data_IF_353904870053
#
_entry.id   IF_353904870053
#
_cell.length_a   1.000
_cell.length_b   1.000
_cell.length_c   1.000
_cell.angle_alpha   90.00
_cell.angle_beta   90.00
_cell.angle_gamma   90.00
#
_symmetry.space_group_name_H-M   'P 1'
#
loop_
_entity.id
_entity.type
_entity.pdbx_description
1 polymer ?
#
# COMPACT_ATOMS: atom_id res chain seq x y z
N UNK A 1 32.37 45.28 -25.48
CA UNK A 1 31.00 46.89 -25.92
C UNK A 1 30.08 45.92 -26.26
N UNK A 2 29.35 46.66 -25.80
CA UNK A 2 27.83 46.93 -26.19
C UNK A 2 26.71 47.29 -25.21
N UNK A 3 26.66 48.86 -25.29
CA UNK A 3 26.24 49.62 -24.02
C UNK A 3 24.45 49.28 -24.24
N UNK A 4 24.13 48.92 -23.98
CA UNK A 4 22.68 49.06 -23.50
C UNK A 4 21.61 50.11 -22.56
N UNK A 5 21.53 51.02 -22.99
CA UNK A 5 21.21 52.58 -22.16
C UNK A 5 19.56 52.19 -21.96
N UNK A 6 19.09 52.29 -21.16
CA UNK A 6 17.23 52.09 -21.16
C UNK A 6 17.19 53.66 -20.38
N UNK A 7 16.13 54.48 -21.12
CA UNK A 7 15.38 55.28 -20.41
C UNK A 7 14.31 55.10 -19.45
N UNK A 8 13.99 55.76 -18.65
CA UNK A 8 12.76 55.53 -17.44
C UNK A 8 11.88 57.06 -17.58
N UNK A 9 11.04 56.81 -17.88
CA UNK A 9 9.99 58.14 -17.74
C UNK A 9 9.45 57.92 -16.59
N UNK A 10 9.31 58.52 -15.67
CA UNK A 10 8.54 59.00 -14.13
C UNK A 10 6.88 58.88 -14.75
N UNK A 11 6.44 57.76 -13.89
CA UNK A 11 4.88 57.70 -13.88
C UNK A 11 4.67 58.00 -12.25
N UNK A 12 4.07 59.26 -11.88
CA UNK A 12 3.12 59.39 -10.66
C UNK A 12 2.17 59.26 -11.10
N UNK A 13 1.17 58.54 -10.28
CA UNK A 13 -0.04 58.02 -10.07
C UNK A 13 -0.28 58.08 -8.46
N UNK A 14 -1.02 59.03 -8.09
CA UNK A 14 -1.60 59.10 -6.58
C UNK A 14 -2.16 57.78 -6.20
N UNK A 15 -2.13 57.77 -4.22
CA UNK A 15 -2.46 56.64 -4.15
C UNK A 15 -3.83 57.24 -3.40
N UNK A 16 -4.86 56.20 -4.31
CA UNK A 16 -6.21 56.19 -3.15
C UNK A 16 -5.76 55.79 -2.09
N UNK A 17 -6.65 56.21 -0.80
CA UNK A 17 -6.75 55.49 0.37
C UNK A 17 -7.67 54.51 0.85
N UNK A 18 -7.12 52.99 0.93
CA UNK A 18 -7.70 52.52 1.73
C UNK A 18 -7.60 52.22 3.20
N UNK A 19 -8.49 52.45 3.91
CA UNK A 19 -8.29 52.46 5.19
C UNK A 19 -9.20 50.97 5.79
N UNK A 20 -8.59 50.06 6.48
CA UNK A 20 -8.90 49.20 7.00
C UNK A 20 -8.66 48.77 8.84
N UNK A 21 -10.12 48.89 9.62
CA UNK A 21 -10.08 48.46 11.19
C UNK A 21 -8.97 47.74 11.66
N UNK A 22 -8.36 48.59 12.45
CA UNK A 22 -7.64 48.27 13.23
C UNK A 22 -7.97 47.47 14.67
N UNK A 23 -8.26 46.36 14.83
CA UNK A 23 -8.70 45.72 16.37
C UNK A 23 -7.93 46.12 17.44
N UNK A 24 -7.95 46.21 18.43
CA UNK A 24 -7.23 46.87 20.37
C UNK A 24 -6.51 45.41 20.57
N UNK A 25 -5.47 45.48 21.03
CA UNK A 25 -4.81 45.01 21.84
C UNK A 25 -3.95 45.97 22.75
N UNK A 26 -3.91 46.09 23.98
CA UNK A 26 -3.69 46.91 24.98
C UNK A 26 -1.92 46.87 25.75
N UNK A 27 -0.70 47.69 25.64
CA UNK A 27 -0.30 47.89 26.62
C UNK A 27 1.07 46.97 26.56
N UNK A 28 2.46 47.03 27.07
CA UNK A 28 2.87 48.26 27.07
C UNK A 28 4.21 48.76 26.92
N UNK A 29 4.82 50.04 26.89
CA UNK A 29 5.90 50.45 26.66
C UNK A 29 7.23 50.37 26.55
N UNK A 30 8.19 50.47 25.45
CA UNK A 30 9.01 51.73 25.23
C UNK A 30 9.98 52.17 24.46
N UNK A 31 10.28 54.12 24.77
CA UNK A 31 10.09 54.35 23.57
C UNK A 31 11.23 54.11 22.33
N UNK A 32 11.44 55.06 21.11
CA UNK A 32 12.96 55.25 21.13
C UNK A 32 12.07 55.69 19.32
N UNK A 33 12.46 57.56 18.99
CA UNK A 33 11.95 58.36 18.37
C UNK A 33 12.01 57.68 16.93
N UNK A 34 10.61 58.18 16.64
CA UNK A 34 10.78 57.70 14.58
C UNK A 34 11.64 58.94 14.19
N UNK A 35 12.44 58.26 13.21
CA UNK A 35 13.35 59.78 12.46
C UNK A 35 12.88 58.89 11.39
N UNK A 36 12.45 59.69 10.11
CA UNK A 36 11.48 59.75 8.69
C UNK A 36 12.91 59.09 8.13
N UNK A 37 13.08 57.95 7.61
CA UNK A 37 13.96 57.27 6.49
C UNK A 37 12.90 56.49 5.75
N UNK A 38 12.66 57.47 4.22
CA UNK A 38 12.26 56.41 3.19
C UNK A 38 12.80 55.72 2.21
N UNK A 39 12.70 54.26 2.75
CA UNK A 39 13.08 53.11 1.90
C UNK A 39 12.42 52.92 0.49
N UNK A 40 12.85 53.12 -0.59
CA UNK A 40 12.22 53.23 -1.26
C UNK A 40 12.84 51.70 -1.89
N UNK A 41 11.47 50.52 -1.79
CA UNK A 41 11.36 49.25 -2.25
C UNK A 41 11.45 49.09 -3.78
N UNK A 42 12.73 48.93 -4.78
CA UNK A 42 12.10 48.11 -5.80
C UNK A 42 11.93 46.86 -5.99
N UNK A 43 11.00 46.58 -7.03
CA UNK A 43 9.90 45.62 -6.66
C UNK A 43 10.73 44.66 -7.87
N UNK A 44 11.32 42.98 -6.86
CA UNK A 44 11.77 42.27 -7.56
C UNK A 44 10.73 41.41 -8.48
N UNK A 45 11.20 41.65 -9.72
CA UNK A 45 10.27 40.91 -10.66
C UNK A 45 10.92 39.47 -11.03
N UNK A 46 10.21 38.52 -10.64
CA UNK A 46 11.31 37.35 -10.99
C UNK A 46 10.96 36.55 -12.86
N UNK A 47 11.88 35.89 -13.55
CA UNK A 47 11.15 36.15 -15.06
C UNK A 47 11.31 34.55 -15.15
N UNK A 48 10.09 33.59 -15.29
CA UNK A 48 10.20 32.19 -15.71
C UNK A 48 11.73 31.41 -16.07
N UNK A 49 11.92 30.91 -15.34
CA UNK A 49 13.17 29.54 -15.88
C UNK A 49 12.34 28.66 -15.31
N UNK A 50 12.57 27.48 -16.31
CA UNK A 50 12.12 25.83 -16.32
C UNK A 50 12.81 25.23 -15.14
N UNK A 51 12.08 24.62 -14.73
CA UNK A 51 11.72 23.46 -13.15
C UNK A 51 12.89 22.84 -13.39
N UNK A 52 13.44 22.30 -14.24
CA UNK A 52 15.16 21.61 -14.39
C UNK A 52 16.14 22.19 -14.31
N UNK A 53 16.26 24.17 -14.27
CA UNK A 53 17.42 24.83 -14.11
C UNK A 53 17.79 25.29 -12.62
N UNK A 54 16.82 24.54 -11.37
CA UNK A 54 17.02 25.83 -10.08
C UNK A 54 18.07 25.09 -9.45
N UNK A 55 18.93 24.44 -9.21
CA UNK A 55 20.14 23.55 -8.79
C UNK A 55 21.04 24.94 -8.00
N UNK A 56 20.96 26.51 -8.40
CA UNK A 56 21.20 27.56 -7.42
C UNK A 56 20.81 28.83 -8.31
N UNK A 57 19.87 29.49 -7.76
CA UNK A 57 19.31 31.09 -7.94
C UNK A 57 20.97 31.84 -7.47
N UNK A 58 21.93 32.39 -8.52
CA UNK A 58 22.72 33.54 -7.97
C UNK A 58 21.91 34.54 -8.24
N UNK A 59 21.71 35.51 -6.77
CA UNK A 59 21.05 37.24 -6.76
C UNK A 59 22.61 37.96 -7.06
N UNK A 60 22.86 38.02 -8.21
CA UNK A 60 24.12 38.90 -8.22
C UNK A 60 23.88 40.01 -8.22
N UNK A 61 24.08 40.58 -7.16
CA UNK A 61 23.90 41.78 -5.98
C UNK A 61 22.70 42.29 -5.86
N UNK A 62 22.12 42.83 -4.49
CA UNK A 62 21.14 43.48 -4.25
C UNK A 62 21.89 45.12 -4.11
N UNK A 63 21.34 45.77 -5.29
CA UNK A 63 21.98 47.46 -4.68
C UNK A 63 20.84 48.03 -4.08
N UNK A 64 21.05 48.37 -2.75
CA UNK A 64 20.47 49.39 -1.78
C UNK A 64 20.94 50.74 -1.68
N UNK A 65 20.41 51.93 -2.76
CA UNK A 65 20.45 52.83 -2.79
C UNK A 65 20.23 54.05 -1.64
N UNK A 66 20.93 54.61 -0.54
CA UNK A 66 20.99 55.50 0.38
C UNK A 66 20.80 56.79 -0.44
N UNK A 67 19.29 57.03 -0.33
CA UNK A 67 18.91 58.48 -1.10
C UNK A 67 19.21 59.80 0.36
N UNK A 68 20.65 60.45 -0.36
CA UNK A 68 20.74 61.28 0.55
C UNK A 68 20.28 62.86 0.54
N UNK A 69 19.02 62.61 0.98
CA UNK A 69 18.24 64.14 1.71
C UNK A 69 17.30 64.46 2.42
N UNK A 70 18.16 64.38 3.32
CA UNK A 70 17.66 64.67 4.89
C UNK A 70 19.11 64.83 5.97
N UNK A 71 20.05 64.41 5.74
CA UNK A 71 21.25 64.78 6.50
C UNK A 71 22.02 66.15 6.62
N UNK A 72 21.37 66.86 7.33
CA UNK A 72 21.56 68.39 8.26
C UNK A 72 22.92 67.89 9.42
N UNK A 73 24.08 68.69 8.69
CA UNK A 73 25.35 68.91 9.67
C UNK A 73 24.68 68.85 10.97
N UNK A 74 25.40 67.56 11.59
CA UNK A 74 25.64 67.64 13.28
C UNK A 74 25.52 66.48 13.80
N UNK A 75 26.39 65.55 13.19
CA UNK A 75 26.15 63.77 13.65
C UNK A 75 27.88 63.18 13.01
N UNK A 76 28.63 63.93 13.54
CA UNK A 76 30.16 63.23 13.74
C UNK A 76 30.44 62.48 14.86
N UNK A 77 30.63 60.91 14.85
CA UNK A 77 31.08 60.40 15.52
C UNK A 77 29.73 59.13 16.18
N UNK A 78 28.37 58.71 15.39
CA UNK A 78 27.53 57.40 15.62
C UNK A 78 27.72 56.34 14.83
N UNK A 79 27.91 54.91 15.09
CA UNK A 79 28.29 53.78 14.64
C UNK A 79 26.25 53.46 14.05
N UNK A 80 25.94 53.60 13.39
CA UNK A 80 24.42 52.99 12.63
C UNK A 80 24.44 51.51 12.59
N UNK A 81 24.09 50.69 13.35
CA UNK A 81 23.55 49.44 12.83
C UNK A 81 22.34 49.21 12.76
N UNK A 82 22.04 48.86 11.86
CA UNK A 82 20.46 48.49 11.03
C UNK A 82 20.31 46.77 11.84
N UNK A 83 19.35 46.82 12.59
CA UNK A 83 18.96 45.28 13.36
C UNK A 83 17.58 45.71 12.43
N UNK A 84 17.22 44.92 11.20
CA UNK A 84 16.09 44.46 10.53
C UNK A 84 15.00 43.12 11.05
N UNK A 85 14.52 43.18 11.96
CA UNK A 85 13.88 42.19 12.88
C UNK A 85 12.65 41.81 11.74
N UNK A 86 12.83 40.17 11.43
CA UNK A 86 12.26 39.19 10.62
C UNK A 86 10.58 38.96 10.89
N UNK A 87 9.71 39.64 9.28
CA UNK A 87 8.60 39.37 9.36
C UNK A 87 8.18 37.45 9.11
N UNK A 88 7.32 37.17 9.69
CA UNK A 88 7.08 35.69 9.54
C UNK A 88 5.66 36.15 8.32
N UNK A 89 5.05 35.44 7.17
CA UNK A 89 4.19 35.03 6.53
C UNK A 89 3.60 33.94 6.79
N UNK A 90 2.43 33.30 7.38
CA UNK A 90 2.14 32.00 6.97
C UNK A 90 0.67 32.00 6.66
N UNK A 91 0.41 31.58 5.80
CA UNK A 91 -1.01 31.50 5.35
C UNK A 91 -1.22 30.06 4.71
N UNK A 92 -3.00 29.88 5.35
CA UNK A 92 -3.27 28.58 5.28
C UNK A 92 -4.09 28.36 4.19
N UNK A 93 -3.94 27.12 3.31
CA UNK A 93 -4.65 26.74 2.16
C UNK A 93 -5.57 26.49 2.40
N UNK A 94 -6.92 26.71 1.52
CA UNK A 94 -8.12 26.13 1.59
C UNK A 94 -9.00 26.72 0.21
N UNK A 95 -9.33 25.47 -1.10
CA UNK A 95 -9.39 26.56 -2.05
C UNK A 95 -11.20 26.87 -2.23
N UNK A 96 -10.97 28.24 -2.49
CA UNK A 96 -12.47 29.04 -2.76
C UNK A 96 -13.04 28.61 -5.05
N UNK A 97 -13.97 27.52 -4.98
CA UNK A 97 -14.45 27.54 -6.30
C UNK A 97 -15.15 28.78 -6.40
N UNK A 98 -15.19 29.34 -7.96
CA UNK A 98 -15.73 30.69 -8.38
C UNK A 98 -17.44 30.65 -9.02
N UNK A 99 -18.16 31.21 -8.12
CA UNK A 99 -19.50 32.12 -8.68
C UNK A 99 -19.22 32.74 -9.49
N UNK A 100 -19.56 32.61 -10.80
CA UNK A 100 -19.32 33.66 -11.64
C UNK A 100 -20.28 33.56 -13.12
N UNK A 101 -21.85 33.95 -13.16
CA UNK A 101 -22.49 34.49 -14.50
C UNK A 101 -22.00 35.69 -14.67
N UNK A 102 -22.31 35.46 -16.44
CA UNK A 102 -23.04 36.57 -17.28
C UNK A 102 -21.97 37.68 -17.36
N UNK A 103 -21.23 37.45 -18.32
CA UNK A 103 -21.21 38.63 -19.33
C UNK A 103 -20.37 38.13 -20.62
N UNK A 104 -21.04 37.69 -21.64
CA UNK A 104 -20.46 37.04 -23.05
C UNK A 104 -19.43 38.44 -23.94
N UNK A 105 -18.23 38.49 -23.91
CA UNK A 105 -17.76 38.45 -25.23
C UNK A 105 -16.05 37.70 -25.32
N UNK A 106 -15.75 37.15 -25.49
CA UNK A 106 -14.61 36.65 -26.65
C UNK A 106 -14.23 35.09 -26.43
N UNK A 107 -14.28 34.41 -27.23
CA UNK A 107 -13.66 32.92 -27.30
C UNK A 107 -12.07 32.30 -27.29
N UNK A 108 -12.27 31.09 -26.60
CA UNK A 108 -11.45 30.61 -25.67
C UNK A 108 -10.14 30.01 -26.88
N UNK A 109 -8.80 30.24 -25.87
CA UNK A 109 -7.81 29.62 -26.51
C UNK A 109 -7.00 29.35 -24.49
N UNK A 110 -6.04 27.51 -25.19
CA UNK A 110 -6.27 26.52 -24.08
C UNK A 110 -4.51 27.41 -23.36
N UNK A 111 -5.09 27.28 -22.03
CA UNK A 111 -3.98 26.96 -21.03
C UNK A 111 -4.23 27.29 -20.23
N UNK A 112 -5.47 27.03 -18.63
CA UNK A 112 -5.70 26.68 -17.26
C UNK A 112 -4.70 25.42 -16.96
N UNK A 113 -3.84 25.54 -16.76
CA UNK A 113 -2.99 24.78 -15.98
C UNK A 113 -2.95 24.95 -14.56
N UNK A 114 -3.96 24.40 -13.82
CA UNK A 114 -3.52 24.97 -12.20
C UNK A 114 -2.24 25.34 -11.81
N UNK A 115 -2.17 26.61 -11.40
CA UNK A 115 -0.47 26.58 -10.64
C UNK A 115 -0.88 26.20 -9.16
N UNK A 116 0.18 25.18 -8.89
CA UNK A 116 0.52 24.61 -7.79
C UNK A 116 1.52 25.97 -7.24
N UNK A 117 0.71 26.76 -6.58
CA UNK A 117 2.43 27.57 -5.88
C UNK A 117 2.83 27.03 -4.98
N UNK A 118 3.86 26.71 -4.91
CA UNK A 118 5.09 26.65 -4.03
C UNK A 118 5.22 28.06 -3.03
N UNK A 119 4.67 27.38 -2.01
CA UNK A 119 5.53 28.38 -0.86
C UNK A 119 6.68 29.03 -0.23
N UNK A 120 7.11 29.56 -0.39
CA UNK A 120 8.61 29.68 -0.34
C UNK A 120 8.43 30.26 1.25
N UNK A 121 9.07 29.66 2.39
CA UNK A 121 9.54 29.64 3.58
C UNK A 121 11.06 30.70 3.30
N UNK A 122 11.30 31.89 3.62
CA UNK A 122 12.83 32.10 3.04
C UNK A 122 12.91 33.00 4.87
N UNK A 123 13.83 32.38 5.02
CA UNK A 123 14.76 33.44 6.84
C UNK A 123 15.52 34.42 6.13
N UNK A 124 16.20 35.23 5.87
CA UNK A 124 16.98 36.18 5.44
C UNK A 124 17.71 36.74 6.99
N UNK A 125 18.74 36.32 6.87
CA UNK A 125 19.76 36.38 7.93
C UNK A 125 20.74 37.78 7.19
N UNK A 126 20.58 39.18 8.20
CA UNK A 126 21.73 40.34 7.53
C UNK A 126 21.97 40.15 8.91
N UNK A 127 23.47 40.54 8.54
CA UNK A 127 24.59 41.04 9.73
C UNK A 127 25.66 41.64 8.57
N UNK A 128 25.59 43.48 9.11
CA UNK A 128 26.15 43.99 8.87
C UNK A 128 26.32 45.62 9.08
N UNK A 129 27.96 46.30 9.88
CA UNK A 129 27.81 47.35 10.35
C UNK A 129 28.18 47.89 9.48
N UNK A 130 28.52 49.54 9.25
CA UNK A 130 29.33 50.07 8.46
C UNK A 130 30.00 51.24 8.93
N UNK A 131 31.17 51.42 8.94
CA UNK A 131 32.17 52.38 9.34
C UNK A 131 32.24 53.44 8.26
N UNK A 132 31.84 54.25 8.58
CA UNK A 132 32.93 55.73 7.72
C UNK A 132 31.73 56.16 6.47
N UNK A 133 31.32 56.89 6.17
CA UNK A 133 30.67 58.00 5.22
C UNK A 133 30.79 58.28 3.63
N UNK A 134 32.03 57.09 3.21
CA UNK A 134 32.50 56.69 1.91
C UNK A 134 31.27 55.83 1.08
N UNK A 135 30.83 56.67 0.48
CA UNK A 135 29.85 56.24 -0.69
C UNK A 135 30.57 54.53 -1.30
N UNK A 136 30.69 53.68 -0.78
CA UNK A 136 31.28 52.24 -1.14
C UNK A 136 30.16 51.05 -1.41
N UNK A 137 29.51 50.77 -2.15
CA UNK A 137 28.62 50.05 -2.55
C UNK A 137 28.49 49.24 -1.49
N UNK A 138 27.77 48.71 -0.35
CA UNK A 138 27.53 47.43 0.41
C UNK A 138 26.87 45.76 -0.86
N UNK A 139 28.37 44.96 -0.80
CA UNK A 139 27.85 43.84 -1.59
C UNK A 139 27.34 42.73 -0.12
N UNK A 140 26.11 42.75 -0.36
CA UNK A 140 25.14 41.70 0.83
C UNK A 140 25.26 40.37 -0.11
N UNK A 141 26.24 39.53 0.50
CA UNK A 141 25.50 37.94 -0.17
C UNK A 141 24.56 36.97 0.39
N UNK A 142 23.58 37.22 -0.04
CA UNK A 142 22.20 36.63 0.28
C UNK A 142 22.77 34.86 0.06
N UNK A 143 22.37 33.98 1.23
CA UNK A 143 22.72 32.91 0.90
C UNK A 143 21.12 32.13 0.73
N UNK A 144 20.69 31.49 -0.25
CA UNK A 144 18.90 31.12 -0.27
C UNK A 144 19.31 29.87 0.30
N UNK A 145 19.09 29.10 1.13
CA UNK A 145 19.11 27.86 1.52
C UNK A 145 17.48 27.33 1.28
N UNK A 146 17.42 26.76 0.23
CA UNK A 146 16.16 26.36 -0.54
C UNK A 146 15.99 24.66 0.51
N UNK A 147 15.10 24.68 1.50
CA UNK A 147 15.02 23.49 1.92
C UNK A 147 13.46 23.03 0.89
N UNK A 148 14.78 21.69 0.26
CA UNK A 148 13.72 21.12 -0.62
C UNK A 148 12.93 20.13 0.83
N UNK A 149 11.96 20.30 0.49
CA UNK A 149 10.51 19.69 1.19
C UNK A 149 10.26 17.84 1.17
N UNK A 150 10.24 17.24 2.12
CA UNK A 150 10.64 15.98 1.96
C UNK A 150 8.85 15.22 1.14
N UNK A 151 9.34 14.33 0.69
CA UNK A 151 8.27 13.61 -0.42
C UNK A 151 6.69 13.49 0.71
N UNK A 152 5.49 12.94 0.04
CA UNK A 152 4.44 12.77 0.68
C UNK A 152 4.00 11.82 -0.34
N UNK A 153 3.29 10.62 0.34
CA UNK A 153 2.01 10.03 -0.02
C UNK A 153 0.84 10.88 -0.28
N UNK A 154 0.82 10.56 -1.50
CA UNK A 154 -0.42 11.14 -2.80
C UNK A 154 -1.86 9.90 -2.38
N UNK A 155 -1.53 8.75 -2.43
CA UNK A 155 -2.26 7.57 -2.62
C UNK A 155 -2.12 6.32 -3.15
N UNK A 156 -2.82 5.30 -2.85
CA UNK A 156 -2.54 4.01 -2.56
C UNK A 156 -3.60 3.07 -3.57
N UNK A 157 -3.15 2.07 -4.15
CA UNK A 157 -4.21 0.88 -4.73
C UNK A 157 -3.82 -0.15 -3.84
N UNK A 158 -4.53 -0.83 -3.29
CA UNK A 158 -6.28 -0.46 -2.86
C UNK A 158 -6.17 0.58 -2.13
N UNK A 159 -6.89 1.15 -2.33
CA UNK A 159 -7.28 2.78 -1.65
C UNK A 159 -7.37 2.45 0.01
N UNK A 160 -6.67 2.91 0.93
CA UNK A 160 -6.73 2.88 2.57
C UNK A 160 -7.91 2.96 2.72
N UNK A 161 -8.58 1.90 3.53
CA UNK A 161 -9.85 1.61 4.24
C UNK A 161 -10.49 0.87 2.81
N UNK A 162 -10.29 0.38 1.59
CA UNK A 162 -11.26 -0.55 0.76
C UNK A 162 -11.07 -1.79 1.30
N UNK A 163 -12.24 -2.16 0.83
CA UNK A 163 -13.44 -3.64 1.20
C UNK A 163 -13.57 -3.83 0.05
N UNK A 164 -13.51 -4.87 -0.39
CA UNK A 164 -13.48 -6.26 -1.41
C UNK A 164 -12.23 -6.07 -2.43
N UNK A 165 -11.07 -5.63 -1.97
CA UNK A 165 -10.15 -5.68 -3.05
C UNK A 165 -9.72 -6.79 -3.42
N UNK A 166 -9.64 -7.70 -4.34
CA UNK A 166 -9.31 -8.73 -5.68
C UNK A 166 -8.62 -9.45 -5.20
N UNK A 167 -8.63 -10.67 -4.32
CA UNK A 167 -7.78 -12.06 -3.83
C UNK A 167 -6.78 -12.47 -4.60
N UNK A 168 -7.49 -12.23 -6.26
CA UNK A 168 -6.80 -13.58 -6.86
C UNK A 168 -5.74 -12.49 -8.04
N UNK A 169 -6.01 -11.72 -8.31
CA UNK A 169 -4.77 -10.91 -9.18
C UNK A 169 -3.67 -10.64 -8.17
N UNK A 170 -2.30 -10.75 -8.53
CA UNK A 170 -1.09 -10.79 -7.87
C UNK A 170 -1.33 -9.33 -7.35
N UNK A 171 -2.12 -9.11 -5.81
CA UNK A 171 -1.77 -8.14 -5.47
C UNK A 171 -1.01 -7.19 -5.58
N UNK A 172 -0.62 -5.89 -6.58
CA UNK A 172 -0.15 -5.19 -6.61
C UNK A 172 -0.18 -3.80 -5.68
N UNK A 173 0.06 -3.88 -4.70
CA UNK A 173 0.14 -2.71 -4.09
C UNK A 173 0.77 -1.85 -4.18
N UNK A 174 0.34 -0.27 -4.68
CA UNK A 174 0.91 0.29 -4.97
C UNK A 174 0.86 1.86 -4.31
N UNK A 175 1.81 2.67 -4.11
CA UNK A 175 2.07 3.53 -3.54
C UNK A 175 2.33 5.00 -4.11
N UNK A 176 1.93 6.23 -4.80
CA UNK A 176 2.01 7.33 -5.16
C UNK A 176 2.58 8.19 -4.66
N UNK A 177 3.63 8.84 -4.78
CA UNK A 177 4.09 9.83 -4.14
C UNK A 177 3.99 10.91 -5.14
N UNK A 178 4.13 12.30 -4.26
CA UNK A 178 3.89 13.63 -5.19
C UNK A 178 5.42 13.98 -5.61
N UNK A 179 6.29 13.45 -5.52
CA UNK A 179 7.59 13.81 -6.42
C UNK A 179 8.31 12.75 -6.54
N UNK A 180 9.32 13.14 -7.50
CA UNK A 180 10.32 12.08 -7.63
C UNK A 180 11.27 11.10 -6.95
N UNK A 181 11.29 10.09 -6.69
CA UNK A 181 11.99 9.01 -5.65
C UNK A 181 13.09 8.87 -5.81
N UNK A 182 13.95 8.46 -5.46
CA UNK A 182 15.24 7.58 -5.50
C UNK A 182 15.05 6.44 -6.05
N UNK A 183 14.63 5.72 -7.39
CA UNK A 183 14.45 4.56 -7.42
C UNK A 183 15.41 3.28 -7.68
N UNK A 184 17.17 3.23 -6.78
CA UNK A 184 17.93 2.97 -6.97
C UNK A 184 17.09 2.46 -5.46
N UNK A 185 17.00 2.93 -4.58
CA UNK A 185 16.45 2.20 -3.42
C UNK A 185 15.06 1.66 -3.13
N UNK A 186 15.01 0.81 -2.85
CA UNK A 186 13.67 0.02 -2.43
C UNK A 186 13.98 -0.01 -0.95
N UNK A 187 12.46 0.25 -0.48
CA UNK A 187 12.15 0.78 1.11
C UNK A 187 12.17 -0.70 1.50
N UNK A 188 12.08 -0.86 2.82
CA UNK A 188 11.80 -1.86 3.70
C UNK A 188 10.32 -1.63 4.37
N UNK A 189 9.34 -2.67 4.80
CA UNK A 189 7.95 -3.15 4.77
C UNK A 189 7.96 -4.29 5.40
N UNK A 190 7.07 -4.58 5.83
CA UNK A 190 5.84 -5.68 6.09
C UNK A 190 4.04 -5.84 5.56
N UNK A 191 4.32 -7.36 5.29
CA UNK A 191 2.94 -7.50 4.83
C UNK A 191 2.05 -8.28 6.42
N UNK A 192 1.21 -7.97 6.73
CA UNK A 192 0.67 -8.67 7.85
C UNK A 192 -0.97 -9.17 7.44
N UNK A 193 -1.55 -10.10 8.22
CA UNK A 193 -2.59 -10.53 7.59
C UNK A 193 -3.73 -10.45 9.23
N UNK A 194 -4.59 -10.21 9.09
CA UNK A 194 -5.56 -10.50 10.37
C UNK A 194 -6.19 -11.58 10.64
N UNK A 195 -5.08 -12.35 12.16
CA UNK A 195 -5.29 -13.47 12.36
C UNK A 195 -6.75 -13.55 13.19
N UNK A 196 -7.45 -12.59 13.78
CA UNK A 196 -8.70 -12.67 14.21
C UNK A 196 -8.57 -12.45 15.52
N UNK A 197 -7.28 -11.91 15.90
CA UNK A 197 -7.35 -11.03 17.15
C UNK A 197 -6.39 -9.96 16.96
N UNK A 198 -4.94 -10.09 15.92
CA UNK A 198 -4.24 -9.04 15.74
C UNK A 198 -3.94 -9.13 13.98
N UNK A 199 -3.49 -8.00 14.08
CA UNK A 199 -2.40 -8.06 12.56
C UNK A 199 -0.96 -8.95 13.09
N UNK A 200 -0.83 -10.19 12.28
CA UNK A 200 0.53 -10.78 12.55
C UNK A 200 1.33 -10.82 10.67
N UNK A 201 2.93 -10.42 11.09
CA UNK A 201 3.77 -10.11 9.94
C UNK A 201 3.84 -11.86 9.27
N UNK A 202 3.80 -11.30 8.06
CA UNK A 202 3.88 -12.88 7.15
C UNK A 202 5.67 -12.65 6.84
N UNK A 203 6.37 -13.22 7.36
CA UNK A 203 7.92 -13.45 6.79
C UNK A 203 8.06 -12.92 5.42
N UNK A 204 8.77 -12.21 4.49
CA UNK A 204 9.15 -11.59 3.46
C UNK A 204 9.16 -12.65 2.74
N UNK A 205 10.18 -13.91 2.96
CA UNK A 205 10.11 -14.89 2.18
C UNK A 205 9.12 -16.01 1.67
N UNK A 206 8.52 -15.98 2.28
CA UNK A 206 6.82 -16.65 2.13
C UNK A 206 6.41 -16.56 0.91
N UNK A 207 5.41 -15.44 1.20
CA UNK A 207 4.72 -14.74 -0.25
C UNK A 207 5.34 -14.19 -1.64
N UNK A 208 6.93 -14.62 -1.51
CA UNK A 208 7.40 -14.55 -3.18
C UNK A 208 7.13 -13.23 -3.47
N UNK A 209 7.31 -11.96 -2.46
CA UNK A 209 7.06 -10.57 -2.73
C UNK A 209 8.81 -9.99 -3.66
N UNK A 210 7.80 -8.88 -4.08
CA UNK A 210 8.75 -8.72 -4.90
C UNK A 210 8.10 -6.77 -4.86
N UNK A 211 9.41 -5.80 -4.63
CA UNK A 211 9.18 -4.69 -4.87
C UNK A 211 10.04 -3.89 -5.55
N UNK A 212 8.88 -3.49 -6.53
CA UNK A 212 9.83 -2.39 -7.69
C UNK A 212 9.39 -1.04 -7.82
N UNK A 213 10.35 0.46 -8.23
CA UNK A 213 9.35 1.34 -8.51
C UNK A 213 8.69 1.27 -10.12
N UNK A 214 7.77 1.39 -10.74
CA UNK A 214 7.42 1.77 -11.70
C UNK A 214 7.14 2.92 -12.72
N UNK A 215 7.55 3.53 -11.76
CA UNK A 215 7.54 5.12 -12.79
C UNK A 215 8.57 5.56 -11.14
N UNK A 216 8.77 6.99 -11.36
CA UNK A 216 9.44 7.59 -10.80
C UNK A 216 8.51 7.90 -9.25
N UNK A 217 7.70 7.71 -9.50
CA UNK A 217 6.26 8.17 -7.90
C UNK A 217 5.41 7.03 -7.75
N UNK A 218 6.25 5.86 -8.52
CA UNK A 218 4.68 4.88 -8.10
C UNK A 218 5.89 3.79 -7.54
N UNK A 219 5.86 3.20 -6.50
CA UNK A 219 6.12 1.87 -5.72
C UNK A 219 5.13 0.89 -5.70
N UNK A 220 5.65 -0.43 -6.71
CA UNK A 220 4.48 -1.58 -6.64
C UNK A 220 5.17 -2.36 -5.79
N UNK A 221 4.52 -2.75 -4.43
CA UNK A 221 4.64 -4.43 -4.05
C UNK A 221 3.93 -5.20 -5.26
N UNK A 222 4.18 -6.16 -5.40
CA UNK A 222 3.85 -7.59 -6.22
C UNK A 222 4.04 -8.46 -5.52
N UNK A 223 3.09 -9.16 -4.86
CA UNK A 223 2.72 -10.49 -3.92
C UNK A 223 2.61 -11.73 -5.12
N UNK A 224 3.24 -12.59 -5.03
CA UNK A 224 3.53 -13.72 -5.40
C UNK A 224 2.30 -14.93 -5.06
N UNK A 225 1.57 -14.69 -4.54
CA UNK A 225 0.32 -15.58 -3.85
C UNK A 225 -0.70 -15.20 -3.64
N UNK A 226 -1.87 -15.71 -4.10
CA UNK A 226 -3.31 -15.13 -3.82
C UNK A 226 -3.39 -15.14 -1.96
N UNK A 227 -4.09 -13.93 -1.53
CA UNK A 227 -4.63 -13.09 -0.59
C UNK A 227 -5.73 -13.93 -0.33
N UNK A 228 -5.66 -13.95 1.28
CA UNK A 228 -6.61 -15.16 2.05
C UNK A 228 -8.11 -14.43 1.42
N UNK A 229 -9.10 -14.91 1.31
CA UNK A 229 -10.58 -14.43 0.98
C UNK A 229 -10.94 -13.75 2.53
N UNK A 230 -11.83 -12.33 2.11
CA UNK A 230 -12.78 -11.98 3.12
C UNK A 230 -12.29 -11.22 4.22
N UNK A 231 -10.63 -10.76 3.95
CA UNK A 231 -9.51 -10.83 4.95
C UNK A 231 -8.94 -9.82 5.17
N UNK A 232 -8.42 -8.92 6.73
CA UNK A 232 -8.31 -7.79 6.62
C UNK A 232 -6.51 -8.00 6.40
N UNK A 233 -6.04 -7.08 5.72
CA UNK A 233 -4.73 -6.75 5.23
C UNK A 233 -4.09 -5.42 5.45
N UNK A 234 -3.02 -5.60 6.06
CA UNK A 234 -2.10 -4.37 6.66
C UNK A 234 -0.79 -4.21 6.11
N UNK A 235 -0.53 -3.44 5.29
CA UNK A 235 1.10 -3.29 4.60
C UNK A 235 1.61 -2.11 5.19
N UNK A 236 2.95 -2.00 5.61
CA UNK A 236 3.97 -0.60 5.76
C UNK A 236 5.03 -0.45 5.33
N UNK A 237 5.13 1.04 4.85
CA UNK A 237 6.61 1.28 4.36
C UNK A 237 7.59 1.86 5.48
N UNK A 238 8.81 2.02 5.47
CA UNK A 238 9.55 2.87 6.30
C UNK A 238 10.15 3.85 6.00
N UNK A 239 9.29 4.73 6.68
CA UNK A 239 9.75 5.88 5.52
C UNK A 239 11.11 6.85 5.88
N UNK A 240 12.05 6.50 6.75
CA UNK A 240 13.13 6.72 6.64
C UNK A 240 14.12 5.78 5.39
N UNK A 241 13.62 4.97 5.20
CA UNK A 241 13.96 4.27 3.87
C UNK A 241 13.71 5.22 2.31
N UNK A 242 12.68 5.72 2.35
CA UNK A 242 12.30 6.08 1.40
C UNK A 242 12.61 7.40 0.99
N UNK A 243 13.04 7.79 -0.06
CA UNK A 243 14.27 8.74 -0.37
C UNK A 243 13.43 9.71 -1.68
N UNK A 244 13.40 11.20 -1.69
CA UNK A 244 13.37 11.38 -2.53
C UNK A 244 14.59 11.82 -3.98
N UNK A 245 14.54 12.31 -4.56
CA UNK A 245 15.69 12.57 -5.53
C UNK A 245 16.97 13.74 -5.25
N UNK A 246 16.41 14.42 -4.01
CA UNK A 246 17.08 15.29 -3.20
C UNK A 246 17.76 14.94 -1.83
N UNK A 247 17.23 13.43 -1.84
CA UNK A 247 17.93 13.29 -0.74
C UNK A 247 17.02 13.20 0.67
N UNK A 248 15.57 13.60 0.58
CA UNK A 248 14.64 13.47 1.74
C UNK A 248 14.20 12.38 1.78
N UNK A 249 14.13 12.15 3.09
CA UNK A 249 13.54 11.02 3.46
C UNK A 249 11.90 11.63 3.88
N UNK A 250 11.05 10.30 3.78
CA UNK A 250 9.52 10.19 4.24
C UNK A 250 9.23 10.55 5.53
N UNK A 251 8.85 11.52 6.02
CA UNK A 251 8.96 12.12 7.94
C UNK A 251 8.61 10.79 8.50
N UNK A 252 7.47 9.99 8.24
CA UNK A 252 6.76 8.65 9.19
C UNK A 252 6.71 7.51 8.11
N UNK A 253 6.60 6.98 8.98
CA UNK A 253 6.37 5.21 8.30
C UNK A 253 4.62 5.17 7.51
N UNK A 254 4.85 4.85 6.27
CA UNK A 254 3.66 4.87 6.10
C UNK A 254 2.97 3.42 5.99
N UNK A 255 1.23 3.83 6.55
CA UNK A 255 0.57 1.82 6.77
C UNK A 255 -0.67 2.06 5.62
N UNK A 256 -0.63 1.27 5.29
CA UNK A 256 -1.96 1.32 4.57
C UNK A 256 -2.79 -0.16 4.85
N UNK A 257 -4.03 -0.07 4.77
CA UNK A 257 -4.77 -1.46 5.73
C UNK A 257 -6.23 -1.46 4.61
N UNK A 258 -6.70 -2.69 4.11
CA UNK A 258 -7.91 -2.72 3.26
C UNK A 258 -7.93 -4.48 3.67
N UNK A 259 -9.17 -4.76 3.07
CA UNK A 259 -9.89 -6.28 3.40
C UNK A 259 -9.86 -6.70 1.76
N UNK A 260 -9.58 -8.00 1.73
CA UNK A 260 -9.63 -8.76 0.44
C UNK A 260 -11.04 -9.19 0.33
N UNK A 261 -11.61 -9.18 -0.97
CA UNK A 261 -12.92 -9.76 -0.70
C UNK A 261 -13.21 -10.89 -1.39
N UNK A 262 -14.49 -11.97 -2.37
CA UNK A 262 -14.52 -13.37 -1.77
C UNK A 262 -14.02 -13.56 -3.42
N UNK A 263 -13.49 -14.09 -3.76
CA UNK A 263 -13.39 -14.48 -5.53
C UNK A 263 -15.00 -15.12 -6.10
N UNK A 264 -15.20 -14.52 -7.46
CA UNK A 264 -16.35 -14.63 -8.05
C UNK A 264 -16.69 -15.67 -8.61
N UNK A 265 -15.83 -16.60 -9.30
CA UNK A 265 -15.81 -17.41 -9.97
C UNK A 265 -15.92 -18.72 -8.80
N UNK A 266 -16.60 -19.58 -8.93
CA UNK A 266 -16.75 -21.07 -8.08
C UNK A 266 -15.93 -22.01 -8.93
N UNK A 267 -15.19 -22.77 -8.29
CA UNK A 267 -14.71 -24.04 -8.69
C UNK A 267 -16.08 -24.41 -9.85
N UNK A 268 -15.76 -25.76 -11.41
CA UNK A 268 -16.62 -26.08 -11.23
C UNK A 268 -17.22 -27.35 -10.26
N UNK A 269 -18.47 -27.33 -10.47
CA UNK A 269 -19.22 -28.26 -9.37
C UNK A 269 -19.65 -29.26 -9.92
N UNK A 270 -19.29 -30.40 -9.13
CA UNK A 270 -18.93 -32.27 -9.69
C UNK A 270 -20.17 -32.83 -9.04
N UNK A 271 -20.60 -33.83 -9.08
CA UNK A 271 -21.74 -34.78 -8.38
C UNK A 271 -20.94 -34.65 -6.68
N UNK A 272 -21.95 -35.22 -5.98
CA UNK A 272 -21.91 -35.98 -4.80
C UNK A 272 -21.29 -36.93 -5.06
N UNK A 273 -21.09 -37.79 -5.79
CA UNK A 273 -20.66 -39.30 -5.97
C UNK A 273 -21.41 -39.90 -5.10
N UNK A 274 -23.06 -39.15 -4.50
CA UNK A 274 -24.25 -41.19 -4.30
C UNK A 274 -24.37 -41.25 -5.36
N UNK A 275 -24.52 -42.43 -5.03
CA UNK A 275 -25.50 -43.27 -5.76
C UNK A 275 -26.13 -44.42 -5.79
N UNK A 276 -26.47 -43.93 -4.23
CA UNK A 276 -27.83 -45.18 -3.09
C UNK A 276 -28.89 -44.02 -3.69
N UNK A 277 -30.05 -44.28 -2.96
CA UNK A 277 -31.05 -43.68 -2.32
C UNK A 277 -31.57 -44.22 -1.31
N UNK A 278 -32.22 -43.32 -0.46
CA UNK A 278 -32.57 -43.72 1.06
C UNK A 278 -34.34 -43.53 1.63
N UNK A 279 -35.17 -44.16 2.16
CA UNK A 279 -36.29 -43.23 2.53
C UNK A 279 -36.12 -43.50 4.06
N UNK A 280 -37.26 -42.73 4.65
CA UNK A 280 -37.19 -42.12 6.01
C UNK A 280 -36.55 -42.56 7.23
N UNK A 281 -36.21 -44.26 7.02
CA UNK A 281 -35.72 -45.58 8.09
C UNK A 281 -34.46 -45.90 7.64
N UNK A 282 -33.74 -45.12 6.44
CA UNK A 282 -32.41 -45.23 6.04
C UNK A 282 -32.23 -46.36 4.87
N UNK A 283 -33.27 -47.06 5.01
CA UNK A 283 -33.31 -48.51 3.91
C UNK A 283 -33.17 -47.98 2.67
N UNK A 284 -31.84 -48.90 1.98
CA UNK A 284 -32.06 -47.95 0.27
C UNK A 284 -33.18 -48.69 -0.18
N UNK A 285 -33.55 -47.59 -1.34
CA UNK A 285 -34.46 -47.59 -2.17
C UNK A 285 -33.79 -47.92 -3.70
N UNK A 286 -35.23 -47.81 -4.60
CA UNK A 286 -34.67 -47.62 -6.23
C UNK A 286 -34.62 -45.87 -6.26
N UNK A 287 -33.59 -45.42 -7.25
CA UNK A 287 -33.76 -43.97 -7.01
C UNK A 287 -34.38 -43.34 -8.27
N UNK A 288 -34.85 -44.24 -9.34
CA UNK A 288 -35.76 -44.01 -10.04
C UNK A 288 -36.90 -42.39 -9.62
N UNK A 289 -36.82 -41.43 -9.93
CA UNK A 289 -38.47 -40.40 -9.88
C UNK A 289 -38.10 -40.06 -8.61
N UNK A 290 -36.96 -40.42 -7.74
CA UNK A 290 -36.84 -39.40 -6.39
C UNK A 290 -36.37 -38.61 -6.11
N UNK A 291 -35.66 -37.76 -7.02
CA UNK A 291 -35.17 -36.38 -7.03
C UNK A 291 -33.95 -36.46 -6.12
N UNK A 292 -33.31 -37.58 -5.26
CA UNK A 292 -32.38 -37.40 -4.33
C UNK A 292 -31.14 -37.57 -5.52
N UNK A 293 -29.87 -37.23 -4.97
CA UNK A 293 -28.27 -37.03 -5.39
C UNK A 293 -28.01 -38.19 -5.97
N UNK A 294 -28.67 -39.43 -5.46
CA UNK A 294 -28.66 -40.71 -6.08
C UNK A 294 -28.98 -41.19 -7.43
N UNK A 295 -29.86 -40.36 -7.99
CA UNK A 295 -30.73 -40.35 -8.85
C UNK A 295 -30.00 -39.42 -10.01
N UNK A 296 -28.90 -38.68 -9.73
CA UNK A 296 -28.48 -37.32 -10.42
C UNK A 296 -26.58 -37.91 -10.65
N UNK A 297 -26.66 -39.20 -11.28
CA UNK A 297 -25.14 -39.47 -11.31
C UNK A 297 -24.23 -38.53 -12.60
N UNK A 298 -23.51 -38.27 -12.19
CA UNK A 298 -22.31 -37.28 -12.77
C UNK A 298 -23.01 -36.43 -13.70
N UNK A 299 -23.90 -35.85 -12.31
CA UNK A 299 -24.80 -34.34 -12.67
C UNK A 299 -24.56 -33.01 -11.47
N UNK A 300 -23.92 -32.03 -11.57
CA UNK A 300 -23.96 -31.32 -13.17
C UNK A 300 -22.38 -32.14 -14.20
N UNK A 301 -21.56 -32.17 -13.14
CA UNK A 301 -20.28 -32.98 -13.81
C UNK A 301 -19.78 -34.43 -12.99
N UNK A 302 -19.05 -35.71 -13.50
CA UNK A 302 -18.89 -36.33 -12.89
C UNK A 302 -17.18 -35.34 -12.06
N UNK A 303 -17.44 -36.58 -10.88
CA UNK A 303 -16.01 -36.01 -9.95
C UNK A 303 -14.96 -36.93 -11.10
N UNK A 304 -13.73 -35.65 -10.83
CA UNK A 304 -12.64 -36.49 -11.40
C UNK A 304 -11.29 -36.33 -10.80
N UNK A 305 -10.90 -36.98 -9.40
CA UNK A 305 -9.75 -37.06 -8.60
C UNK A 305 -9.08 -37.82 -9.00
N UNK A 306 -7.48 -37.45 -9.27
CA UNK A 306 -6.66 -38.58 -9.61
C UNK A 306 -5.72 -38.43 -8.27
N UNK A 307 -5.57 -40.02 -7.81
CA UNK A 307 -4.64 -40.50 -7.03
C UNK A 307 -3.38 -39.82 -6.92
N UNK A 308 -2.45 -40.02 -5.79
CA UNK A 308 -1.17 -39.29 -5.93
C UNK A 308 -0.46 -39.39 -6.56
N UNK A 309 0.13 -38.87 -7.19
CA UNK A 309 1.63 -39.04 -8.08
C UNK A 309 2.73 -37.88 -7.42
N UNK A 310 3.75 -38.78 -8.13
CA UNK A 310 4.97 -37.79 -7.92
C UNK A 310 5.49 -37.55 -9.32
N UNK A 311 6.58 -36.62 -9.35
CA UNK A 311 7.53 -36.25 -10.77
C UNK A 311 8.90 -36.17 -10.64
N UNK A 312 9.35 -37.22 -11.40
CA UNK A 312 11.06 -37.02 -10.96
C UNK A 312 11.16 -35.04 -11.77
N UNK A 313 12.20 -34.38 -10.91
CA UNK A 313 13.02 -35.12 -9.66
C UNK A 313 11.91 -35.12 -8.47
N UNK A 314 10.85 -34.44 -8.47
CA UNK A 314 10.56 -34.47 -7.10
C UNK A 314 9.58 -35.66 -6.29
N UNK A 315 10.45 -36.97 -6.01
CA UNK A 315 10.21 -38.33 -5.83
C UNK A 315 9.14 -38.26 -4.29
N UNK A 316 9.43 -37.20 -3.50
CA UNK A 316 9.11 -36.96 -2.39
C UNK A 316 7.68 -35.78 -2.07
N UNK A 317 7.25 -35.47 -2.87
CA UNK A 317 6.22 -34.48 -3.18
C UNK A 317 4.90 -34.80 -3.86
N UNK A 318 4.07 -36.14 -3.18
CA UNK A 318 3.13 -36.50 -3.28
C UNK A 318 2.07 -34.99 -3.71
N UNK A 319 1.43 -34.86 -5.55
CA UNK A 319 0.72 -33.95 -5.59
C UNK A 319 -0.61 -35.17 -6.23
N UNK A 320 -1.99 -34.83 -5.79
CA UNK A 320 -3.02 -35.17 -6.24
C UNK A 320 -3.85 -34.07 -7.13
N UNK A 321 -4.35 -34.57 -8.35
CA UNK A 321 -5.34 -33.47 -9.01
C UNK A 321 -6.35 -33.71 -9.23
N UNK A 322 -7.38 -32.38 -9.14
CA UNK A 322 -8.73 -32.36 -9.71
C UNK A 322 -8.64 -31.86 -10.78
N UNK A 323 -9.22 -33.05 -11.58
CA UNK A 323 -9.17 -32.74 -13.41
C UNK A 323 -10.57 -31.93 -13.45
N UNK A 324 -11.49 -31.90 -12.48
CA UNK A 324 -12.89 -31.17 -12.99
C UNK A 324 -12.42 -29.34 -13.11
N UNK A 325 -11.61 -29.51 -11.67
CA UNK A 325 -11.10 -27.75 -11.21
C UNK A 325 -10.03 -27.69 -11.86
N UNK A 326 -9.10 -28.43 -12.18
CA UNK A 326 -7.79 -28.19 -12.74
C UNK A 326 -6.60 -27.78 -11.45
N UNK A 327 -7.07 -27.91 -10.21
CA UNK A 327 -6.69 -27.23 -8.85
C UNK A 327 -5.78 -28.42 -8.33
N UNK A 328 -4.56 -28.45 -8.19
CA UNK A 328 -3.59 -29.40 -8.01
C UNK A 328 -3.52 -29.03 -6.06
N UNK A 329 -3.18 -30.51 -5.49
CA UNK A 329 -3.64 -30.63 -4.25
C UNK A 329 -2.17 -31.84 -3.55
N UNK A 330 -1.65 -31.00 -1.97
CA UNK A 330 -0.63 -31.51 -1.47
C UNK A 330 -1.60 -32.94 -1.27
N UNK A 331 -0.55 -34.17 -1.70
CA UNK A 331 -1.47 -35.52 -1.41
C UNK A 331 -1.17 -35.44 0.28
N UNK A 332 -0.41 -35.42 0.82
CA UNK A 332 -0.04 -35.81 2.28
C UNK A 332 -0.22 -34.34 3.44
N UNK A 333 -1.25 -33.75 4.01
CA UNK A 333 -1.22 -33.61 5.50
C UNK A 333 0.41 -32.63 5.44
N UNK A 334 0.13 -31.48 6.44
CA UNK A 334 0.81 -30.96 7.01
C UNK A 334 1.47 -31.63 8.25
N UNK A 335 2.59 -31.97 8.17
CA UNK A 335 3.23 -32.74 9.32
C UNK A 335 3.44 -34.42 8.84
N UNK A 336 3.23 -34.86 7.59
CA UNK A 336 2.64 -36.02 7.43
C UNK A 336 4.01 -36.15 6.08
N UNK A 337 4.70 -37.35 5.73
CA UNK A 337 5.60 -37.55 4.86
C UNK A 337 5.42 -38.90 3.82
N UNK A 338 5.40 -38.85 2.51
CA UNK A 338 5.04 -40.15 1.77
C UNK A 338 6.25 -40.79 1.81
N UNK A 339 5.12 -42.54 1.69
CA UNK A 339 5.98 -43.61 2.47
C UNK A 339 6.54 -44.15 0.99
N UNK A 340 6.10 -43.64 -0.43
CA UNK A 340 5.73 -44.01 -1.70
C UNK A 340 4.47 -44.68 -2.22
N UNK A 341 3.54 -45.34 -1.13
CA UNK A 341 2.35 -45.48 -1.40
C UNK A 341 1.04 -44.93 -0.69
N UNK A 342 1.45 -44.33 0.63
CA UNK A 342 0.82 -43.37 1.38
C UNK A 342 1.04 -42.31 2.13
N UNK A 343 0.62 -41.92 3.09
CA UNK A 343 1.07 -40.43 4.12
C UNK A 343 1.09 -41.13 5.52
N UNK A 344 2.06 -40.85 5.59
CA UNK A 344 2.79 -41.50 6.95
C UNK A 344 3.40 -40.04 8.08
N UNK A 345 3.78 -39.94 8.90
CA UNK A 345 4.61 -38.94 9.90
C UNK A 345 5.20 -40.20 11.01
N UNK A 346 6.16 -39.35 11.73
CA UNK A 346 6.27 -39.89 13.10
C UNK A 346 5.73 -39.73 14.25
N UNK A 347 5.03 -40.81 14.59
CA UNK A 347 3.77 -41.08 15.53
C UNK A 347 3.27 -42.77 15.66
N UNK A 348 2.95 -42.72 16.86
CA UNK A 348 2.03 -44.10 16.93
C UNK A 348 1.31 -44.33 16.19
N UNK A 349 1.30 -45.31 15.57
CA UNK A 349 -0.14 -45.72 15.05
C UNK A 349 -1.54 -45.66 15.44
N UNK A 350 -2.15 -44.98 15.18
CA UNK A 350 -3.68 -44.46 15.63
C UNK A 350 -3.38 -42.79 16.50
N UNK A 351 -2.23 -42.10 16.08
CA UNK A 351 -2.30 -40.91 15.99
C UNK A 351 -2.86 -40.19 14.48
N UNK A 352 -3.30 -39.13 14.56
CA UNK A 352 -3.42 -38.41 13.01
C UNK A 352 -2.59 -38.65 11.54
N UNK A 353 -1.76 -40.43 11.64
CA UNK A 353 -0.68 -40.35 10.79
C UNK A 353 0.64 -39.44 11.14
N UNK A 354 0.59 -38.68 11.83
CA UNK A 354 1.47 -37.66 12.20
C UNK A 354 0.83 -36.11 11.99
N UNK A 355 -0.15 -35.93 10.91
CA UNK A 355 -0.87 -34.66 10.96
C UNK A 355 -0.63 -33.84 11.69
N UNK A 356 -0.27 -33.08 11.61
CA UNK A 356 -0.48 -31.32 12.86
C UNK A 356 -1.29 -30.34 11.90
N UNK A 357 -2.11 -30.07 13.72
CA UNK A 357 -3.33 -29.05 13.25
C UNK A 357 -2.79 -28.07 14.38
N UNK A 358 -3.23 -26.75 13.84
CA UNK A 358 -2.38 -25.42 14.20
C UNK A 358 -3.59 -24.05 14.02
N UNK A 359 -3.51 -23.20 14.33
CA UNK A 359 -4.23 -22.01 14.42
C UNK A 359 -4.15 -21.64 12.63
N UNK A 360 -5.14 -21.13 12.77
CA UNK A 360 -5.73 -20.23 11.27
C UNK A 360 -4.34 -19.90 10.34
N UNK A 361 -3.73 -18.86 10.83
CA UNK A 361 -2.38 -18.18 10.73
C UNK A 361 -1.36 -19.01 10.69
N UNK A 362 -0.97 -20.09 11.12
CA UNK A 362 -0.08 -21.37 11.18
C UNK A 362 -0.46 -22.09 10.12
N UNK A 363 -1.39 -22.42 10.20
CA UNK A 363 -1.91 -23.09 8.54
C UNK A 363 -1.66 -22.71 7.43
N UNK A 364 -1.78 -21.40 7.09
CA UNK A 364 -1.96 -20.22 6.11
C UNK A 364 -0.50 -20.66 5.64
N UNK A 365 0.17 -19.75 6.74
CA UNK A 365 1.92 -19.61 6.42
C UNK A 365 2.78 -21.29 6.03
N UNK A 366 2.19 -22.50 6.63
CA UNK A 366 2.55 -23.72 6.37
C UNK A 366 2.33 -24.04 4.92
N UNK A 367 1.30 -23.92 4.41
CA UNK A 367 0.95 -23.98 2.67
C UNK A 367 1.60 -23.23 2.12
N UNK A 368 2.12 -21.46 2.50
CA UNK A 368 2.77 -20.81 1.97
C UNK A 368 4.50 -21.03 1.59
N UNK A 369 5.04 -21.80 3.03
CA UNK A 369 6.30 -22.33 3.29
C UNK A 369 7.12 -23.38 2.10
N UNK A 370 5.57 -24.23 1.59
CA UNK A 370 5.91 -25.37 0.31
C UNK A 370 6.69 -24.26 -1.09
N UNK A 371 6.13 -23.08 -1.34
CA UNK A 371 6.98 -22.54 -2.30
C UNK A 371 8.24 -22.19 -1.81
N UNK A 372 8.83 -22.39 -1.06
CA UNK A 372 10.35 -22.34 -1.13
C UNK A 372 10.91 -23.24 -0.99
N UNK A 373 10.79 -24.62 -1.06
CA UNK A 373 10.87 -25.83 -0.86
C UNK A 373 11.58 -26.58 -1.91
N UNK A 374 12.76 -27.46 -1.95
CA UNK A 374 13.33 -27.83 -2.99
C UNK A 374 14.76 -26.46 -3.80
N UNK A 375 14.76 -26.16 -2.78
CA UNK A 375 16.15 -24.67 -3.43
C UNK A 375 15.05 -23.85 -4.08
N UNK A 376 14.19 -23.39 -3.19
CA UNK A 376 13.22 -22.36 -3.85
C UNK A 376 12.48 -22.64 -5.50
N UNK A 377 12.67 -24.17 -5.29
CA UNK A 377 12.15 -24.88 -6.73
C UNK A 377 10.46 -24.96 -6.33
N UNK A 378 9.87 -25.37 -5.10
CA UNK A 378 8.64 -25.42 -4.50
C UNK A 378 8.31 -26.74 -4.56
N UNK A 379 7.33 -27.19 -3.90
CA UNK A 379 7.03 -28.40 -3.48
C UNK A 379 6.46 -29.06 -5.05
N UNK A 380 7.48 -29.90 -5.06
CA UNK A 380 6.66 -30.42 -6.49
C UNK A 380 6.89 -29.92 -8.15
N UNK A 381 8.03 -28.76 -7.67
CA UNK A 381 8.24 -27.64 -8.46
C UNK A 381 7.42 -26.61 -8.78
N UNK A 382 6.32 -26.80 -7.29
CA UNK A 382 5.34 -25.37 -7.66
C UNK A 382 5.67 -24.33 -6.98
N UNK A 383 5.37 -23.37 -6.83
CA UNK A 383 5.51 -22.15 -6.25
C UNK A 383 4.71 -21.10 -5.98
N UNK A 384 3.38 -21.62 -5.91
CA UNK A 384 1.90 -21.07 -5.74
C UNK A 384 1.09 -21.83 -5.20
N UNK A 385 1.70 -22.71 -3.53
CA UNK A 385 1.08 -23.31 -2.78
C UNK A 385 0.14 -22.07 -1.47
N UNK A 386 -1.29 -22.67 -1.35
CA UNK A 386 -1.45 -21.28 -0.81
C UNK A 386 -2.83 -22.64 0.39
N UNK A 387 -3.43 -21.94 1.18
CA UNK A 387 -4.31 -22.90 1.72
C UNK A 387 -5.80 -22.34 0.95
N UNK A 388 -7.07 -23.12 0.39
CA UNK A 388 -7.65 -23.06 0.04
C UNK A 388 -8.88 -22.53 0.27
N UNK A 389 -9.88 -21.84 -0.95
CA UNK A 389 -10.84 -21.62 0.12
C UNK A 389 -11.94 -22.54 0.25
N UNK A 390 -13.14 -21.85 0.78
CA UNK A 390 -14.11 -23.13 1.31
C UNK A 390 -14.45 -23.58 0.36
N UNK A 391 -14.72 -22.76 -1.03
CA UNK A 391 -15.18 -23.59 -2.24
C UNK A 391 -14.54 -24.56 -2.54
N UNK A 392 -12.88 -24.59 -3.08
CA UNK A 392 -12.10 -24.87 -3.45
C UNK A 392 -12.28 -26.70 -1.83
N UNK A 393 -11.95 -26.65 -1.01
CA UNK A 393 -12.08 -28.19 -0.40
C UNK A 393 -13.77 -28.89 -0.49
N UNK A 394 -14.91 -27.75 -0.79
CA UNK A 394 -16.65 -27.92 -0.48
C UNK A 394 -16.15 -29.11 -2.15
N UNK A 395 -15.36 -28.94 -3.21
CA UNK A 395 -15.31 -29.33 -4.85
C UNK A 395 -14.74 -30.90 -4.65
N UNK A 396 -13.78 -31.08 -3.72
CA UNK A 396 -13.14 -32.25 -3.32
C UNK A 396 -14.06 -33.05 -2.54
N UNK A 397 -15.18 -32.83 -2.00
CA UNK A 397 -16.45 -33.77 -1.16
C UNK A 397 -16.88 -34.65 -1.77
N UNK A 398 -16.81 -36.28 -1.38
CA UNK A 398 -17.91 -37.19 -1.80
C UNK A 398 -18.54 -37.44 -0.16
N UNK A 399 -19.81 -37.40 -0.97
CA UNK A 399 -21.14 -38.18 0.11
C UNK A 399 -21.86 -39.37 0.27
N UNK A 400 -20.93 -40.77 -0.69
CA UNK A 400 -21.22 -41.94 -0.72
C UNK A 400 -21.31 -42.80 0.44
N UNK A 401 -19.73 -42.79 0.72
CA UNK A 401 -19.19 -43.55 2.09
C UNK A 401 -18.30 -42.64 3.27
N UNK A 402 -18.99 -42.95 4.15
CA UNK A 402 -18.45 -42.12 5.13
C UNK A 402 -17.59 -40.96 5.49
N UNK A 403 -16.81 -41.08 4.63
CA UNK A 403 -15.24 -40.45 4.38
C UNK A 403 -15.20 -39.49 3.45
N UNK A 404 -14.97 -38.48 4.18
CA UNK A 404 -16.00 -37.47 3.07
C UNK A 404 -14.66 -36.48 1.69
N UNK A 405 -13.36 -37.00 2.25
CA UNK A 405 -12.18 -36.91 1.41
C UNK A 405 -11.72 -38.09 1.37
N UNK A 406 -11.79 -38.14 0.00
CA UNK A 406 -11.54 -39.84 -0.71
C UNK A 406 -9.93 -39.71 -0.34
N UNK A 407 -9.54 -41.58 0.56
CA UNK A 407 -8.75 -41.57 0.89
C UNK A 407 -7.22 -41.92 -0.51
N UNK A 408 -8.31 -42.19 -1.50
CA UNK A 408 -7.54 -42.16 -2.53
C UNK A 408 -7.20 -41.12 -3.22
N UNK A 409 -7.30 -39.65 -3.05
CA UNK A 409 -6.75 -38.29 -3.29
C UNK A 409 -6.03 -37.72 -2.47
N UNK A 410 -6.63 -38.11 -0.96
CA UNK A 410 -5.91 -37.21 0.16
C UNK A 410 -5.27 -38.52 1.18
N UNK A 411 -4.48 -39.60 0.50
CA UNK A 411 -4.38 -39.99 1.82
C UNK A 411 -3.96 -40.14 3.25
N UNK A 412 -4.56 -40.80 4.23
CA UNK A 412 -3.97 -40.48 5.79
C UNK A 412 -4.48 -39.23 5.95
N UNK A 413 -5.55 -38.45 5.57
CA UNK A 413 -6.26 -37.84 5.95
C UNK A 413 -6.93 -38.18 7.53
N UNK A 414 -7.73 -37.10 8.12
CA UNK A 414 -7.87 -37.45 9.47
C UNK A 414 -9.30 -37.09 8.90
N UNK A 415 -10.06 -38.38 9.33
CA UNK A 415 -11.46 -38.63 9.44
C UNK A 415 -12.49 -37.63 10.19
N UNK A 416 -12.25 -37.39 11.49
CA UNK A 416 -12.70 -36.65 12.30
C UNK A 416 -12.48 -35.32 12.55
N UNK A 417 -11.89 -34.96 11.34
CA UNK A 417 -10.76 -33.84 11.14
C UNK A 417 -11.79 -32.40 10.96
N UNK A 418 -11.70 -31.63 11.60
CA UNK A 418 -11.64 -29.83 11.22
C UNK A 418 -10.61 -29.35 10.04
N UNK A 419 -10.74 -29.09 8.81
CA UNK A 419 -9.46 -28.42 8.15
C UNK A 419 -9.94 -26.81 7.77
N UNK A 420 -9.08 -26.13 7.88
CA UNK A 420 -8.94 -24.89 7.62
C UNK A 420 -9.75 -24.34 6.56
N UNK A 421 -9.83 -23.18 5.98
CA UNK A 421 -9.98 -22.62 4.75
C UNK A 421 -9.48 -21.35 4.70
N UNK A 422 -8.33 -20.72 3.35
CA UNK A 422 -8.39 -19.13 3.39
C UNK A 422 -9.51 -18.43 2.92
N UNK A 423 -11.08 -18.88 3.61
CA UNK A 423 -12.49 -18.18 3.60
C UNK A 423 -12.39 -17.54 4.92
N UNK A 424 -12.68 -16.13 4.67
CA UNK A 424 -12.90 -15.58 6.50
C UNK A 424 -14.64 -15.24 6.51
N UNK A 425 -15.06 -14.93 7.61
CA UNK A 425 -16.47 -15.34 7.81
C UNK A 425 -16.74 -13.55 7.60
N UNK A 426 -17.84 -13.48 6.48
CA UNK A 426 -18.45 -12.12 6.41
C UNK A 426 -18.16 -10.99 7.76
N UNK A 427 -18.71 -11.74 8.44
CA UNK A 427 -19.90 -11.17 9.67
C UNK A 427 -18.79 -11.19 10.97
N UNK A 428 -17.44 -11.71 10.60
CA UNK A 428 -17.02 -12.28 11.80
C UNK A 428 -16.02 -12.55 11.61
N UNK A 429 -14.99 -11.30 11.09
CA UNK A 429 -13.73 -11.22 10.87
C UNK A 429 -12.56 -11.71 11.71
N UNK A 430 -12.85 -12.20 12.80
CA UNK A 430 -12.33 -13.24 13.88
C UNK A 430 -12.41 -14.85 13.79
N UNK A 431 -13.56 -15.24 12.53
CA UNK A 431 -13.32 -16.52 12.28
C UNK A 431 -13.45 -16.84 10.99
N UNK A 432 -12.92 -18.33 10.89
CA UNK A 432 -12.53 -18.52 9.46
C UNK A 432 -13.67 -19.62 9.26
N UNK A 433 -13.96 -20.61 7.85
CA UNK A 433 -14.66 -21.40 7.76
C UNK A 433 -13.99 -22.52 7.79
N UNK A 434 -14.63 -23.63 7.63
CA UNK A 434 -13.94 -24.87 8.16
C UNK A 434 -14.62 -25.70 7.34
N UNK A 435 -14.01 -26.48 6.96
CA UNK A 435 -14.84 -28.04 6.31
C UNK A 435 -15.00 -29.36 8.45
N UNK A 436 -15.69 -29.59 8.73
CA UNK A 436 -15.71 -31.13 9.46
C UNK A 436 -15.68 -32.15 8.59
N UNK A 437 -15.04 -32.85 8.37
CA UNK A 437 -14.72 -34.21 7.51
C UNK A 437 -15.78 -35.27 8.43
N UNK A 438 -16.35 -35.19 9.74
CA UNK A 438 -16.80 -36.03 10.77
C UNK A 438 -18.47 -36.40 10.37
N UNK A 439 -18.52 -35.28 9.60
CA UNK A 439 -20.30 -34.86 9.42
C UNK A 439 -20.38 -34.39 7.71
N UNK A 440 -19.28 -34.43 7.28
CA UNK A 440 -19.23 -33.52 5.92
C UNK A 440 -20.17 -31.78 5.96
N UNK A 441 -19.89 -31.21 7.16
CA UNK A 441 -20.28 -29.75 7.47
C UNK A 441 -19.13 -28.43 7.27
N UNK A 442 -20.00 -27.68 6.75
CA UNK A 442 -19.19 -26.15 6.08
C UNK A 442 -19.62 -25.92 7.86
N UNK A 443 -18.74 -25.10 8.65
CA UNK A 443 -18.63 -24.63 9.72
C UNK A 443 -17.93 -23.38 9.99
N UNK A 444 -17.88 -22.26 11.14
CA UNK A 444 -17.23 -21.07 11.41
C UNK A 444 -15.98 -22.03 12.48
N UNK A 445 -14.94 -21.56 12.30
CA UNK A 445 -14.17 -21.69 13.90
C UNK A 445 -13.57 -20.37 14.02
N UNK A 446 -13.09 -20.07 15.29
CA UNK A 446 -12.37 -18.67 16.00
C UNK A 446 -11.17 -18.92 14.99
N UNK A 447 -10.58 -18.35 14.60
CA UNK A 447 -9.32 -18.42 14.12
C UNK A 447 -8.05 -19.11 14.82
N UNK A 448 -8.16 -18.11 16.07
CA UNK A 448 -7.31 -18.60 17.22
C UNK A 448 -7.33 -20.28 17.42
N UNK A 449 -8.40 -20.96 17.39
CA UNK A 449 -8.68 -22.37 17.12
C UNK A 449 -7.88 -23.36 16.53
N UNK A 450 -7.36 -24.44 17.04
CA UNK A 450 -6.42 -25.62 15.78
C UNK A 450 -7.29 -25.89 15.19
N UNK A 451 -6.92 -26.57 13.78
CA UNK A 451 -7.02 -27.05 12.66
C UNK A 451 -6.57 -27.48 11.87
N UNK A 452 -6.55 -28.71 10.86
CA UNK A 452 -5.68 -29.22 10.09
C UNK A 452 -5.46 -28.63 9.10
N UNK A 453 -4.80 -28.60 8.11
CA UNK A 453 -4.56 -27.86 6.99
C UNK A 453 -4.12 -28.53 5.25
N UNK A 454 -5.30 -28.82 4.19
CA UNK A 454 -4.71 -29.46 2.90
C UNK A 454 -4.39 -28.18 2.24
N UNK A 455 -3.05 -28.13 1.49
CA UNK A 455 -3.07 -26.71 0.59
C UNK A 455 -2.98 -26.97 -0.75
N UNK A 456 -3.46 -26.38 -1.27
CA UNK A 456 -3.83 -26.19 -3.19
C UNK A 456 -2.98 -25.20 -3.70
N UNK A 457 -2.70 -25.59 -4.91
CA UNK A 457 -2.35 -25.03 -6.18
C UNK A 457 -2.80 -24.90 -7.64
N UNK A 458 -2.95 -23.60 -8.20
CA UNK A 458 -3.40 -23.62 -9.09
C UNK A 458 -2.89 -24.61 -11.01
N UNK A 459 -3.50 -25.24 -11.32
CA UNK A 459 -3.24 -26.06 -12.51
C UNK A 459 -1.95 -25.33 -13.68
N UNK A 460 -1.13 -26.19 -13.91
CA UNK A 460 -0.70 -25.49 -15.42
C UNK A 460 -0.77 -24.56 -16.37
#
# INVERSE_FOLDING_TARGET
MKEIRFNLRHYDKEAENLSIPIGRFREAQSAYVLNRSLLAYERLTFHRKSAADLQSVRVDTLKVRLVPDLLTEEFFGSMICVILLSVHFVAPLKPFAPFFDQIQNETPKPSQRAMEGLVLLAVLFFQGCVLDGSSRGLSLKAILNLVSLPPVLLSTIPLAGATNADPVQSVAITFTFDKAMDTNRLPTGNLNIYDGASYVGIPNNLYNTSVAWKTSTDLTITLGGELPEGSGIQTSLTGSTLFDTSGNSVQSDLTLSFSTGWKGAAPALSDTSQTGCWDNSGNSISCSSTGMDGELLNFPSAKNLSAPQTNSPFLNDPISKDNLTGLIWKSCLIGQVWSGTNCQGTGTAGSNWGATSDIWMNSLLACYSLNSLNTNQGYAGRRTWRLPTIREIQSILEYQQGTFIPTNFIPGHVSLGVYWSATTAATFPAMGFIVNTGSGYTLQNNKTSTGFSICVTNGP
#
